data_IF_587807961345
#
_entry.id   IF_587807961345
#
_cell.length_a   1.000
_cell.length_b   1.000
_cell.length_c   1.000
_cell.angle_alpha   90.00
_cell.angle_beta   90.00
_cell.angle_gamma   90.00
#
_symmetry.space_group_name_H-M   'P 1'
#
loop_
_entity.id
_entity.type
_entity.pdbx_description
1 polymer ?
#
# COMPACT_ATOMS: atom_id res chain seq x y z
N UNK A 1 5.79 20.87 -5.07
CA UNK A 1 6.14 19.82 -5.21
C UNK A 1 7.94 20.40 -5.58
N UNK A 2 8.99 19.43 -4.29
CA UNK A 2 10.22 19.68 -4.14
C UNK A 2 11.04 18.74 -5.20
N UNK A 3 12.29 18.30 -5.69
CA UNK A 3 12.94 17.62 -6.35
C UNK A 3 12.81 16.29 -5.16
N UNK A 4 13.47 16.19 -4.42
CA UNK A 4 12.87 15.22 -3.20
C UNK A 4 11.31 14.35 -3.36
N UNK A 5 10.29 15.04 -3.59
CA UNK A 5 8.92 14.49 -3.22
C UNK A 5 9.16 13.51 -4.71
N UNK A 6 9.23 14.35 -5.46
CA UNK A 6 9.35 13.98 -7.36
C UNK A 6 10.34 12.31 -7.04
N UNK A 7 10.92 12.59 -7.26
CA UNK A 7 12.36 11.38 -6.33
C UNK A 7 11.31 10.25 -5.92
N UNK A 8 11.02 10.32 -4.42
CA UNK A 8 9.73 9.60 -3.72
C UNK A 8 8.41 9.17 -4.51
N UNK A 9 8.08 9.87 -4.84
CA UNK A 9 7.22 9.47 -5.74
C UNK A 9 7.64 8.15 -7.19
N UNK A 10 8.45 8.61 -7.83
CA UNK A 10 8.92 7.61 -8.59
C UNK A 10 9.58 6.28 -8.53
N UNK A 11 10.08 6.39 -7.00
CA UNK A 11 10.38 5.15 -6.36
C UNK A 11 9.67 4.66 -5.71
N UNK A 12 8.43 4.72 -5.70
CA UNK A 12 7.23 4.03 -4.99
C UNK A 12 6.19 3.71 -5.82
N UNK A 13 6.52 4.12 -7.66
CA UNK A 13 5.50 4.03 -8.60
C UNK A 13 4.68 2.18 -8.53
N UNK A 14 5.92 1.63 -8.49
CA UNK A 14 5.57 0.55 -8.99
C UNK A 14 5.83 -0.75 -7.54
N UNK A 15 6.60 -0.41 -6.72
CA UNK A 15 7.36 -0.60 -5.43
C UNK A 15 6.48 -0.34 -4.42
N UNK A 16 5.21 -0.23 -3.92
CA UNK A 16 4.72 0.63 -2.54
C UNK A 16 5.72 0.11 -0.94
N UNK A 17 6.42 -0.58 -1.13
CA UNK A 17 7.01 -1.14 -0.02
C UNK A 17 9.00 -0.72 -0.23
N UNK A 18 9.12 0.54 -1.35
CA UNK A 18 10.24 0.46 -1.34
C UNK A 18 11.52 1.20 -0.56
N UNK A 19 10.56 2.10 0.35
CA UNK A 19 10.99 2.85 1.70
C UNK A 19 10.99 2.29 2.66
N UNK A 20 9.89 1.30 2.96
CA UNK A 20 10.14 -0.07 3.99
C UNK A 20 11.15 -1.23 3.78
N UNK A 21 11.58 -1.42 2.60
CA UNK A 21 12.67 -2.31 2.32
C UNK A 21 14.01 -1.52 2.86
N UNK A 22 14.12 -0.42 2.60
CA UNK A 22 15.39 0.56 2.80
C UNK A 22 15.81 0.23 4.42
N UNK A 23 14.62 0.56 5.16
CA UNK A 23 14.46 0.26 6.82
C UNK A 23 14.43 -1.07 7.25
N UNK A 24 14.38 -2.18 6.44
CA UNK A 24 14.95 -3.35 6.67
C UNK A 24 16.68 -3.34 6.28
N UNK A 25 16.77 -3.00 5.00
CA UNK A 25 18.16 -3.46 4.52
C UNK A 25 19.25 -2.62 5.94
N UNK A 26 18.75 -0.92 6.17
CA UNK A 26 19.31 -0.32 7.30
C UNK A 26 19.88 -0.37 8.82
N UNK A 27 18.68 -1.71 8.87
CA UNK A 27 18.58 -1.96 10.51
C UNK A 27 19.25 -3.91 9.83
N UNK A 28 19.98 -4.51 9.18
CA UNK A 28 20.13 -5.85 8.98
C UNK A 28 19.31 -6.92 8.73
N UNK A 29 18.01 -6.08 8.41
CA UNK A 29 16.74 -7.10 8.01
C UNK A 29 17.28 -7.48 7.07
N UNK A 30 17.08 -9.04 6.90
CA UNK A 30 16.62 -9.99 5.99
C UNK A 30 15.41 -9.39 5.06
N UNK A 31 15.15 -9.38 3.56
CA UNK A 31 14.36 -8.79 3.05
C UNK A 31 13.59 -9.72 1.69
N UNK A 32 12.87 -10.29 1.96
CA UNK A 32 11.87 -11.24 1.22
C UNK A 32 10.84 -10.81 0.30
N UNK A 33 11.81 -10.12 -0.90
CA UNK A 33 10.76 -9.68 -1.94
C UNK A 33 9.25 -10.42 -2.17
N UNK A 34 10.13 -11.71 -2.55
CA UNK A 34 8.77 -13.11 -2.34
C UNK A 34 7.11 -12.76 -1.77
N UNK A 35 7.52 -12.65 -0.57
CA UNK A 35 6.48 -12.40 0.55
C UNK A 35 5.78 -11.16 0.43
N UNK A 36 6.68 -9.80 0.08
CA UNK A 36 6.06 -8.36 -0.22
C UNK A 36 4.99 -8.45 -1.00
N UNK A 37 5.61 -9.36 -2.29
CA UNK A 37 4.82 -9.29 -3.55
C UNK A 37 3.38 -9.98 -3.80
N UNK A 38 3.71 -11.11 -2.65
CA UNK A 38 2.47 -11.95 -2.66
C UNK A 38 1.36 -11.20 -1.59
N UNK A 39 1.57 -10.79 -0.41
CA UNK A 39 0.64 -9.89 -0.03
C UNK A 39 0.26 -9.02 -0.68
N UNK A 40 1.11 -8.12 -1.96
CA UNK A 40 0.14 -7.39 -2.42
C UNK A 40 -0.37 -7.84 -3.63
N UNK A 41 -0.09 -9.12 -4.11
CA UNK A 41 -0.95 -9.43 -5.17
C UNK A 41 -2.30 -10.15 -4.61
N UNK A 42 -2.11 -10.38 -3.08
CA UNK A 42 -3.47 -10.86 -2.61
C UNK A 42 -4.38 -9.95 -2.07
N UNK A 43 -3.81 -8.61 -1.71
CA UNK A 43 -4.82 -6.94 -1.71
C UNK A 43 -5.53 -6.43 -2.59
N UNK A 44 -4.49 -6.74 -3.86
CA UNK A 44 -5.60 -6.33 -4.71
C UNK A 44 -6.95 -6.22 -4.98
N UNK A 45 -7.29 -8.10 -4.74
CA UNK A 45 -8.92 -8.23 -4.95
C UNK A 45 -9.79 -7.31 -3.96
N UNK A 46 -9.42 -7.10 -3.07
CA UNK A 46 -10.21 -6.25 -1.88
C UNK A 46 -9.99 -4.96 -2.10
N UNK A 47 -8.96 -4.11 -2.70
CA UNK A 47 -9.07 -2.69 -3.18
C UNK A 47 -9.58 -2.65 -4.70
N UNK A 48 -9.80 -3.71 -5.57
CA UNK A 48 -10.50 -3.12 -6.48
C UNK A 48 -11.87 -3.25 -6.45
N UNK A 49 -12.24 -3.99 -5.31
CA UNK A 49 -13.83 -4.43 -5.22
C UNK A 49 -14.30 -3.21 -4.72
N UNK A 50 -13.22 -2.48 -3.75
CA UNK A 50 -14.00 -0.57 -3.23
C UNK A 50 -13.65 0.30 -4.17
N UNK A 51 -12.60 0.41 -5.03
CA UNK A 51 -12.78 1.18 -6.18
C UNK A 51 -13.97 0.85 -6.97
N UNK A 52 -13.94 -0.48 -7.77
CA UNK A 52 -15.51 -0.78 -8.48
C UNK A 52 -16.50 -0.33 -7.90
N UNK A 53 -16.58 -0.27 -6.57
CA UNK A 53 -17.66 0.04 -5.91
C UNK A 53 -18.12 1.47 -5.80
N UNK A 54 -17.22 2.09 -5.49
CA UNK A 54 -17.54 3.54 -5.19
C UNK A 54 -17.35 4.50 -6.67
N UNK A 55 -16.03 3.90 -7.38
CA UNK A 55 -16.25 4.29 -8.70
C UNK A 55 -15.43 5.77 -8.76
N UNK A 56 -14.91 6.29 -8.10
CA UNK A 56 -14.29 7.99 -7.94
C UNK A 56 -13.72 8.04 -8.95
N UNK A 57 -13.57 9.56 -9.59
CA UNK A 57 -13.10 9.98 -10.76
C UNK A 57 -11.44 10.28 -10.45
N UNK A 58 -10.70 10.21 -10.28
CA UNK A 58 -9.28 10.82 -10.43
C UNK A 58 -9.19 12.54 -10.22
N UNK A 59 -8.64 13.19 -9.70
CA UNK A 59 -8.21 14.13 -9.16
C UNK A 59 -8.31 14.72 -11.35
N UNK A 60 -7.39 14.53 -11.67
CA UNK A 60 -6.94 14.57 -12.95
C UNK A 60 -8.33 14.97 -14.19
N UNK A 61 -8.70 13.78 -14.11
CA UNK A 61 -10.60 13.55 -14.45
C UNK A 61 -11.25 14.71 -14.30
N UNK A 62 -11.30 15.31 -13.02
CA UNK A 62 -12.24 16.28 -12.49
C UNK A 62 -11.65 18.20 -13.04
N UNK A 63 -10.38 18.08 -12.65
CA UNK A 63 -9.44 18.91 -13.13
C UNK A 63 -8.40 18.70 -14.29
N UNK A 64 -8.80 18.85 -15.72
CA UNK A 64 -7.58 18.17 -16.57
C UNK A 64 -6.65 19.29 -16.32
N UNK A 65 -6.56 20.52 -16.07
CA UNK A 65 -5.36 21.17 -15.85
C UNK A 65 -4.63 20.73 -15.05
N UNK A 66 -4.63 19.85 -13.95
CA UNK A 66 -4.19 19.47 -12.83
C UNK A 66 -2.70 19.06 -13.28
N UNK A 67 -1.76 19.12 -12.61
CA UNK A 67 -0.03 19.19 -13.34
C UNK A 67 -0.16 17.58 -12.18
N UNK A 68 -0.25 16.87 -12.89
CA UNK A 68 0.15 15.17 -12.57
C UNK A 68 1.56 14.82 -12.68
N UNK A 69 1.83 13.97 -11.77
CA UNK A 69 3.43 13.65 -12.38
C UNK A 69 3.58 12.61 -13.32
N UNK A 70 4.24 11.37 -13.61
CA UNK A 70 4.12 10.05 -15.11
C UNK A 70 3.66 9.05 -13.67
N UNK A 71 3.05 8.19 -13.97
CA UNK A 71 3.10 6.80 -13.28
C UNK A 71 2.36 5.90 -14.22
N UNK A 72 2.94 4.46 -14.49
CA UNK A 72 2.52 3.40 -14.31
C UNK A 72 1.66 2.48 -14.10
N UNK A 73 1.19 3.06 -12.57
CA UNK A 73 0.41 2.44 -11.87
C UNK A 73 -0.98 2.95 -11.97
N UNK A 74 -1.03 4.28 -12.49
CA UNK A 74 -2.31 5.30 -11.85
C UNK A 74 -3.47 4.94 -12.97
N UNK A 75 -3.80 3.97 -13.12
CA UNK A 75 -4.67 2.92 -14.11
C UNK A 75 -6.40 2.92 -13.64
N UNK A 76 -6.47 2.54 -12.35
CA UNK A 76 -7.63 2.08 -11.74
C UNK A 76 -8.35 3.40 -11.10
N UNK A 77 -9.50 3.29 -10.60
CA UNK A 77 -10.49 4.28 -10.33
C UNK A 77 -9.76 4.79 -8.37
N UNK A 78 -9.99 6.23 -8.09
CA UNK A 78 -9.50 6.79 -7.16
C UNK A 78 -9.50 6.56 -5.59
N UNK A 79 -10.56 6.09 -5.60
CA UNK A 79 -10.92 5.55 -4.15
C UNK A 79 -11.07 4.12 -3.60
N UNK A 80 -10.59 3.60 -3.32
CA UNK A 80 -9.19 4.10 -1.95
C UNK A 80 -8.16 3.74 -2.61
N UNK A 81 -7.18 4.47 -2.07
CA UNK A 81 -5.62 4.69 -2.54
C UNK A 81 -5.01 3.31 -2.28
N UNK A 82 -4.71 2.66 -2.92
CA UNK A 82 -3.64 1.33 -3.44
C UNK A 82 -2.54 1.15 -2.57
N UNK A 83 -1.61 2.60 -2.84
CA UNK A 83 0.02 2.34 -2.75
C UNK A 83 -0.36 2.56 -1.07
N UNK A 84 -1.28 3.26 -0.18
CA UNK A 84 -1.35 3.78 0.83
C UNK A 84 -1.85 2.03 1.73
N UNK A 85 -2.61 1.44 1.03
CA UNK A 85 -3.57 0.50 1.68
C UNK A 85 -2.35 -0.51 1.93
N UNK A 86 -1.15 -1.03 0.68
CA UNK A 86 -0.60 -2.08 0.67
C UNK A 86 0.04 -1.72 1.49
N UNK A 87 1.43 0.15 1.68
CA UNK A 87 2.62 -0.21 2.56
C UNK A 87 2.29 0.02 3.62
N UNK A 88 0.73 0.12 4.31
CA UNK A 88 0.46 -0.15 5.56
C UNK A 88 0.07 -1.43 6.13
N UNK A 89 -0.26 -2.39 5.49
CA UNK A 89 0.12 -3.39 5.43
C UNK A 89 1.13 -3.96 5.59
N UNK A 90 2.04 -3.42 4.61
CA UNK A 90 3.47 -4.62 4.82
C UNK A 90 4.46 -3.97 6.07
N UNK A 91 4.24 -2.02 6.23
CA UNK A 91 5.13 -2.14 7.55
C UNK A 91 4.49 -2.33 8.71
N UNK A 92 2.94 -2.84 9.24
CA UNK A 92 2.70 -3.73 9.59
C UNK A 92 2.69 -4.96 10.04
N UNK A 93 2.98 -5.53 8.97
CA UNK A 93 3.87 -7.03 8.91
C UNK A 93 5.52 -7.30 8.90
N UNK A 94 5.98 -6.12 8.48
CA UNK A 94 7.56 -5.80 8.98
C UNK A 94 7.16 -5.85 10.93
N UNK A 95 6.44 -5.11 11.40
CA UNK A 95 6.67 -4.47 12.35
C UNK A 95 6.20 -5.37 13.52
N UNK A 96 5.52 -6.05 13.33
CA UNK A 96 5.16 -7.83 14.00
C UNK A 96 5.95 -8.48 13.97
N UNK A 97 6.92 -8.31 13.45
CA UNK A 97 8.39 -9.50 13.71
C UNK A 97 9.57 -8.55 14.18
N UNK A 98 9.24 -7.20 14.49
CA UNK A 98 10.42 -6.04 14.86
C UNK A 98 9.80 -4.83 14.91
N UNK A 99 9.31 -5.11 16.46
CA UNK A 99 8.26 -3.91 17.04
C UNK A 99 8.83 -2.50 16.84
N UNK A 100 10.18 -2.67 17.04
CA UNK A 100 11.72 -1.26 17.56
C UNK A 100 11.31 -0.48 16.90
N UNK A 101 10.66 -1.48 15.17
CA UNK A 101 11.17 -0.65 14.09
C UNK A 101 9.84 0.21 13.46
N UNK A 102 9.00 -0.08 14.52
CA UNK A 102 7.40 -0.01 13.92
C UNK A 102 7.29 1.59 13.90
N UNK A 103 7.54 2.73 14.10
CA UNK A 103 7.60 3.94 14.08
C UNK A 103 8.42 4.16 12.63
N UNK A 104 10.04 3.87 12.31
CA UNK A 104 10.51 4.32 10.96
C UNK A 104 9.51 3.24 10.10
N UNK A 105 8.99 1.98 10.24
CA UNK A 105 8.42 1.68 9.06
C UNK A 105 6.49 2.07 8.82
N UNK A 106 6.11 2.36 9.42
CA UNK A 106 4.84 3.39 9.96
C UNK A 106 5.20 4.52 8.85
N UNK A 107 6.01 5.72 9.49
CA UNK A 107 6.49 6.41 8.58
C UNK A 107 6.64 6.07 7.20
N UNK A 108 7.87 5.61 6.92
CA UNK A 108 8.14 5.11 5.45
C UNK A 108 6.47 4.98 5.03
N UNK A 109 5.69 4.00 5.49
CA UNK A 109 4.10 3.75 4.48
C UNK A 109 3.34 4.65 4.38
N UNK A 110 3.10 5.35 5.06
CA UNK A 110 2.52 6.80 4.85
C UNK A 110 3.63 7.74 3.96
N UNK A 111 4.41 7.99 3.98
CA UNK A 111 5.38 8.73 2.98
C UNK A 111 4.84 8.23 1.44
N UNK A 112 5.00 6.93 1.38
CA UNK A 112 4.61 6.35 0.52
C UNK A 112 3.20 6.80 -0.43
N UNK A 113 2.26 6.62 0.77
CA UNK A 113 0.88 6.81 0.78
C UNK A 113 0.53 8.10 0.44
N UNK A 114 1.00 9.03 0.88
CA UNK A 114 1.00 10.33 0.86
C UNK A 114 1.39 11.03 -0.96
N UNK A 115 2.63 10.65 -0.53
CA UNK A 115 3.44 10.69 -1.80
C UNK A 115 2.65 10.76 -3.18
N UNK A 116 1.61 10.07 -3.49
CA UNK A 116 0.24 9.77 -4.39
C UNK A 116 -0.72 11.09 -4.28
N UNK A 117 -1.09 11.82 -3.37
CA UNK A 117 -1.18 12.80 -2.78
C UNK A 117 -0.58 13.96 -3.71
N UNK A 118 0.06 14.01 -3.49
CA UNK A 118 1.65 15.04 -3.76
C UNK A 118 1.66 14.72 -5.58
N UNK A 119 1.59 13.92 -5.77
CA UNK A 119 1.70 13.82 -7.29
C UNK A 119 0.69 14.14 -7.90
N UNK A 120 -0.25 14.30 -7.69
CA UNK A 120 -1.91 14.23 -7.76
C UNK A 120 -2.77 13.11 -8.82
N UNK A 121 -2.49 11.97 -7.94
CA UNK A 121 -2.99 11.08 -8.48
C UNK A 121 -4.16 10.54 -7.86
N UNK A 122 -4.16 10.68 -6.54
CA UNK A 122 -5.24 10.87 -5.44
C UNK A 122 -5.72 12.26 -4.30
N UNK A 123 -6.71 12.41 -3.65
CA UNK A 123 -7.01 12.71 -3.01
C UNK A 123 -6.93 12.70 -1.69
N UNK A 124 -6.58 13.31 -0.70
CA UNK A 124 -6.01 13.59 0.80
C UNK A 124 -7.52 12.17 1.63
N UNK A 125 -8.60 12.29 1.30
CA UNK A 125 -9.08 10.71 1.54
C UNK A 125 -9.22 9.73 0.98
N UNK A 126 -8.96 9.54 -0.50
CA UNK A 126 -8.20 8.23 -0.65
C UNK A 126 -7.18 8.07 -0.16
N UNK A 127 -5.68 8.41 0.28
CA UNK A 127 -4.93 8.29 1.48
C UNK A 127 -5.57 7.70 2.67
N UNK A 128 -6.50 8.72 2.97
CA UNK A 128 -7.35 8.21 4.80
C UNK A 128 -7.41 6.72 4.73
N UNK A 129 -8.54 6.90 3.62
CA UNK A 129 -9.01 5.62 3.71
C UNK A 129 -8.54 4.71 2.92
N UNK A 130 -6.59 4.63 2.39
CA UNK A 130 -6.24 3.50 2.25
C UNK A 130 -5.79 3.14 3.28
N UNK A 131 -4.72 4.31 4.41
CA UNK A 131 -4.11 3.65 4.95
C UNK A 131 -5.19 3.00 6.38
N UNK A 132 -6.30 3.24 6.59
CA UNK A 132 -7.24 2.84 7.11
C UNK A 132 -7.54 1.23 6.93
N UNK A 133 -8.22 1.23 5.50
CA UNK A 133 -8.40 -0.16 5.04
C UNK A 133 -6.75 -1.00 5.31
N UNK A 134 -5.69 -0.51 4.93
CA UNK A 134 -4.22 -1.34 5.07
C UNK A 134 -4.45 -1.80 6.45
N UNK A 135 -4.71 -0.87 7.97
CA UNK A 135 -4.96 -1.76 8.98
C UNK A 135 -5.52 -2.45 9.63
N UNK A 136 -6.91 -2.32 8.64
CA UNK A 136 -8.21 -3.06 8.80
C UNK A 136 -7.77 -4.96 8.11
N UNK A 137 -7.49 -5.08 7.67
CA UNK A 137 -6.73 -6.00 6.11
C UNK A 137 -5.42 -6.40 7.04
N UNK A 138 -4.88 -5.70 8.04
CA UNK A 138 -3.35 -6.35 8.54
C UNK A 138 -3.82 -7.19 10.32
N UNK A 139 -4.86 -6.47 10.05
CA UNK A 139 -5.88 -7.22 11.40
C UNK A 139 -6.57 -8.31 11.46
N UNK A 140 -6.90 -8.30 9.94
CA UNK A 140 -7.60 -9.70 9.72
C UNK A 140 -6.59 -10.89 9.59
N UNK A 141 -5.41 -10.54 8.94
CA UNK A 141 -4.63 -11.59 8.45
C UNK A 141 -3.82 -11.83 9.77
N UNK A 142 -3.66 -11.09 10.96
CA UNK A 142 -3.06 -11.89 11.86
C UNK A 142 -3.65 -12.63 12.72
N UNK A 143 -5.60 -12.55 12.67
CA UNK A 143 -6.71 -13.08 13.19
C UNK A 143 -6.87 -14.36 13.16
N UNK A 144 -5.89 -14.81 11.64
CA UNK A 144 -5.94 -15.99 10.96
C UNK A 144 -4.93 -16.83 10.80
N UNK A 145 -3.87 -16.34 11.45
CA UNK A 145 -2.79 -17.11 11.36
C UNK A 145 -2.08 -16.68 9.72
N UNK A 146 -2.24 -16.08 9.33
CA UNK A 146 -2.23 -15.76 7.50
C UNK A 146 -1.00 -16.57 7.38
N UNK A 147 0.30 -16.21 7.72
CA UNK A 147 1.62 -16.63 7.87
C UNK A 147 1.44 -18.40 8.25
N UNK A 148 1.01 -18.97 8.40
CA UNK A 148 1.67 -20.61 8.82
C UNK A 148 0.50 -20.71 7.27
N UNK A 149 -0.79 -20.24 7.15
CA UNK A 149 -1.71 -20.74 6.27
C UNK A 149 -1.33 -20.70 4.81
N UNK A 150 -0.62 -19.47 4.80
CA UNK A 150 0.26 -19.21 3.42
C UNK A 150 1.60 -20.02 2.79
N UNK A 151 2.02 -20.22 4.16
CA UNK A 151 3.15 -21.21 3.90
C UNK A 151 2.41 -22.65 3.41
N UNK A 152 1.44 -22.71 4.17
CA UNK A 152 0.95 -24.15 3.33
C UNK A 152 -0.01 -24.38 2.13
N UNK A 153 -0.02 -22.69 1.61
CA UNK A 153 -1.27 -22.97 0.57
C UNK A 153 -2.47 -23.41 0.59
N UNK A 154 -2.83 -23.31 1.82
CA UNK A 154 -3.85 -23.60 2.01
C UNK A 154 -5.75 -22.75 2.13
N UNK A 155 -5.16 -21.02 2.20
CA UNK A 155 -6.26 -20.53 2.31
C UNK A 155 -5.57 -18.90 1.49
N UNK A 156 -6.29 -18.72 0.06
CA UNK A 156 -6.13 -16.95 -0.15
C UNK A 156 -6.91 -16.15 0.12
N UNK A 157 -6.70 -14.79 0.69
CA UNK A 157 -7.27 -14.14 1.36
C UNK A 157 -8.87 -13.63 0.66
N UNK A 158 -8.88 -14.00 -0.72
CA UNK A 158 -9.88 -13.79 -1.33
C UNK A 158 -11.64 -14.79 -1.08
N UNK A 159 -10.71 -15.76 -0.55
CA UNK A 159 -11.55 -16.94 0.25
C UNK A 159 -12.46 -16.53 1.43
N UNK A 160 -11.72 -15.64 2.32
CA UNK A 160 -11.99 -14.89 3.49
C UNK A 160 -13.21 -14.09 3.05
N UNK A 161 -13.53 -13.19 2.01
CA UNK A 161 -14.66 -12.00 1.46
C UNK A 161 -15.88 -13.25 1.13
N UNK A 162 -15.91 -14.73 1.25
CA UNK A 162 -16.78 -15.36 0.72
C UNK A 162 -17.62 -15.83 1.75
N UNK A 163 -17.53 -15.51 3.08
CA UNK A 163 -17.98 -15.85 4.52
C UNK A 163 -18.40 -14.62 5.25
#
# INVERSE_FOLDING_TARGET
>A
RTPEQVQSVRDHDQEPYYAIRKVCEENGLEFHDSEFKQIIKESVPIIKHFKDFFNRARPVEVLSSLNTLPSKTNKTRSYPSGHACQSVILARYVAGKVPQLEKELMKAAYECGYGRVVAGFHYVSDYDTGNLLGEKMYVLMNKMDYGQEMNEGKVAFKDFLKN
#
